data_IF_425242340930
#
_entry.id   IF_425242340930
#
_cell.length_a   1.000
_cell.length_b   1.000
_cell.length_c   1.000
_cell.angle_alpha   90.00
_cell.angle_beta   90.00
_cell.angle_gamma   90.00
#
_symmetry.space_group_name_H-M   'P 1'
#
loop_
_entity.id
_entity.type
_entity.pdbx_description
1 polymer ?
#
# COMPACT_ATOMS: atom_id res chain seq x y z
N UNK A 1 0.91 -1.44 -12.62
CA UNK A 1 -0.48 -0.61 -12.95
C UNK A 1 -0.44 0.85 -12.10
N UNK A 2 -0.78 1.69 -12.82
CA UNK A 2 -1.00 3.02 -12.60
C UNK A 2 -1.36 2.88 -11.38
N UNK A 3 -2.43 2.81 -10.94
CA UNK A 3 -3.41 2.85 -9.43
C UNK A 3 -2.44 2.35 -8.07
N UNK A 4 -1.34 1.53 -8.20
CA UNK A 4 -0.26 1.43 -7.65
C UNK A 4 0.70 2.45 -7.04
N UNK A 5 0.83 3.42 -7.42
CA UNK A 5 1.87 4.40 -7.55
C UNK A 5 0.84 5.59 -6.48
N UNK A 6 -0.15 5.76 -6.62
CA UNK A 6 -1.47 6.51 -6.02
C UNK A 6 -1.32 5.83 -4.89
N UNK A 7 -1.66 4.23 -4.46
CA UNK A 7 -2.40 3.78 -3.12
C UNK A 7 -0.68 3.40 -2.57
N UNK A 8 0.55 3.33 -3.12
CA UNK A 8 1.93 3.79 -2.31
C UNK A 8 1.68 5.11 -1.82
N UNK A 9 1.23 6.09 -2.24
CA UNK A 9 1.47 7.40 -1.70
C UNK A 9 0.85 7.43 -1.11
N UNK A 10 -0.58 7.57 -0.87
CA UNK A 10 -1.67 7.61 0.02
C UNK A 10 -1.50 6.84 0.94
N UNK A 11 -1.34 5.96 1.09
CA UNK A 11 -1.03 4.49 2.49
C UNK A 11 0.14 4.46 3.01
N UNK A 12 1.45 5.13 2.67
CA UNK A 12 2.60 5.21 3.32
C UNK A 12 2.01 6.65 3.87
N UNK A 13 3.32 6.69 5.01
CA UNK A 13 3.15 7.77 5.82
C UNK A 13 3.04 9.29 5.39
N UNK A 14 2.17 10.23 5.63
CA UNK A 14 1.78 11.40 5.65
C UNK A 14 2.94 12.16 5.59
N UNK A 15 3.96 11.98 5.20
CA UNK A 15 4.63 13.40 5.52
C UNK A 15 5.15 14.87 4.58
N UNK A 16 6.03 15.58 4.51
CA UNK A 16 5.87 16.44 3.89
C UNK A 16 5.95 16.36 2.26
N UNK A 17 6.65 15.49 1.50
CA UNK A 17 6.39 15.22 0.12
C UNK A 17 5.00 15.05 -0.34
N UNK A 18 4.59 14.27 0.33
CA UNK A 18 3.19 14.02 -0.10
C UNK A 18 2.18 15.28 -0.30
N UNK A 19 2.63 15.83 1.13
CA UNK A 19 1.36 17.01 1.42
C UNK A 19 1.87 18.23 0.14
N UNK A 20 3.61 18.36 -0.39
CA UNK A 20 3.34 19.12 -1.43
C UNK A 20 2.97 18.60 -2.49
N UNK A 21 3.15 17.32 -3.25
CA UNK A 21 2.49 16.18 -3.98
C UNK A 21 1.30 16.42 -4.36
N UNK A 22 0.45 16.67 -3.12
CA UNK A 22 -0.91 15.99 -3.45
C UNK A 22 -2.15 16.70 -4.67
N UNK A 23 -1.77 17.92 -4.61
CA UNK A 23 -2.31 18.43 -6.09
C UNK A 23 -2.37 17.79 -6.95
N UNK A 24 -0.74 17.26 -7.40
CA UNK A 24 -0.44 16.31 -8.33
C UNK A 24 -0.90 15.28 -8.43
N UNK A 25 -1.32 14.57 -7.43
CA UNK A 25 -1.93 13.26 -6.92
C UNK A 25 -3.32 13.18 -7.19
N UNK A 26 -3.97 14.31 -7.10
CA UNK A 26 -5.44 14.68 -7.63
C UNK A 26 -5.48 14.82 -9.33
N UNK A 27 -4.63 15.57 -9.72
CA UNK A 27 -4.83 15.57 -10.93
C UNK A 27 -4.75 14.38 -11.73
N UNK A 28 -4.16 13.62 -11.31
CA UNK A 28 -3.38 12.15 -11.87
C UNK A 28 -4.76 11.11 -11.91
N UNK A 29 -4.76 11.53 -10.76
CA UNK A 29 -6.02 10.30 -10.46
C UNK A 29 -7.48 11.09 -11.11
N UNK A 30 -7.46 12.17 -11.35
CA UNK A 30 -8.72 12.76 -12.42
C UNK A 30 -8.16 12.56 -13.28
N UNK A 31 -7.57 12.51 -14.40
CA UNK A 31 -6.82 12.39 -15.60
C UNK A 31 -6.40 10.86 -16.23
N UNK A 32 -6.45 9.77 -15.73
CA UNK A 32 -5.92 8.59 -15.83
C UNK A 32 -7.16 7.63 -16.06
N UNK A 33 -6.87 7.41 -17.61
CA UNK A 33 -8.08 6.39 -18.09
C UNK A 33 -8.12 5.12 -17.21
N UNK A 34 -6.53 4.55 -17.02
CA UNK A 34 -6.65 3.44 -15.99
C UNK A 34 -7.04 2.95 -14.91
N UNK A 35 -7.66 3.97 -14.02
CA UNK A 35 -8.14 3.95 -12.40
C UNK A 35 -9.51 3.77 -13.02
N UNK A 36 -10.50 3.02 -12.29
CA UNK A 36 -11.79 2.72 -12.58
C UNK A 36 -12.78 4.18 -12.02
N UNK A 37 -13.42 4.30 -12.26
CA UNK A 37 -14.79 5.57 -11.91
C UNK A 37 -14.60 5.47 -10.25
N UNK A 38 -15.06 3.94 -9.72
CA UNK A 38 -15.14 3.61 -8.51
C UNK A 38 -14.29 4.05 -7.57
N UNK A 39 -13.25 3.79 -8.30
CA UNK A 39 -11.63 3.73 -7.71
C UNK A 39 -11.56 5.21 -7.29
N UNK A 40 -12.08 6.04 -8.63
CA UNK A 40 -10.93 7.23 -8.54
C UNK A 40 -11.84 7.74 -7.46
N UNK A 41 -13.13 7.68 -7.07
CA UNK A 41 -14.17 8.21 -6.18
C UNK A 41 -13.66 8.10 -4.41
N UNK A 42 -12.97 6.81 -4.39
CA UNK A 42 -12.56 6.75 -3.20
C UNK A 42 -11.25 6.96 -2.75
N UNK A 43 -9.88 7.21 -4.07
CA UNK A 43 -9.39 7.73 -3.75
C UNK A 43 -9.55 9.47 -3.70
N UNK A 44 -10.02 9.88 -4.55
CA UNK A 44 -10.69 11.34 -3.96
C UNK A 44 -11.15 11.68 -2.64
N UNK A 45 -12.01 10.75 -2.29
CA UNK A 45 -12.37 10.93 -1.06
C UNK A 45 -11.64 11.08 0.07
N UNK A 46 -10.73 10.16 0.17
CA UNK A 46 -9.71 9.90 1.02
C UNK A 46 -8.76 11.29 0.85
N UNK A 47 -8.33 11.39 -0.19
CA UNK A 47 -7.54 12.98 -0.42
C UNK A 47 -8.88 14.35 0.11
N UNK A 48 -9.82 13.82 0.21
CA UNK A 48 -11.10 15.08 0.91
C UNK A 48 -10.99 14.82 2.31
N UNK A 49 -10.44 13.94 2.97
CA UNK A 49 -10.33 13.69 4.21
C UNK A 49 -9.26 14.06 4.51
N UNK A 50 -8.14 13.93 3.96
CA UNK A 50 -6.70 13.95 4.56
C UNK A 50 -6.95 15.83 4.20
N UNK A 51 -7.21 16.37 3.25
CA UNK A 51 -7.16 18.02 3.10
C UNK A 51 -8.11 18.98 4.30
N UNK A 52 -8.83 17.94 5.03
CA UNK A 52 -9.84 18.28 6.17
C UNK A 52 -9.00 17.88 7.79
N UNK A 53 -7.99 17.96 7.85
CA UNK A 53 -7.05 17.60 8.83
C UNK A 53 -5.36 18.09 8.32
N UNK A 54 -5.35 18.60 9.78
CA UNK A 54 -3.87 18.91 9.53
C UNK A 54 -2.87 18.04 9.49
N UNK A 55 -1.29 18.08 9.41
CA UNK A 55 -0.01 17.34 8.53
C UNK A 55 -0.24 16.81 9.99
N UNK A 56 -0.21 17.43 11.24
CA UNK A 56 0.33 16.72 12.69
C UNK A 56 -1.15 15.66 12.95
N UNK A 57 -2.25 15.84 12.53
CA UNK A 57 -3.65 14.88 13.04
C UNK A 57 -3.05 14.20 11.86
N UNK A 58 -3.11 14.01 10.68
CA UNK A 58 -2.58 12.58 10.18
C UNK A 58 -1.63 11.80 10.45
N UNK A 59 -0.32 12.22 10.76
CA UNK A 59 0.57 11.29 11.19
C UNK A 59 0.22 11.01 12.46
N UNK A 60 -0.47 11.31 13.67
CA UNK A 60 -0.70 10.82 14.44
C UNK A 60 -2.03 9.61 14.23
N UNK A 61 -2.88 9.97 13.10
CA UNK A 61 -3.67 9.04 13.19
C UNK A 61 -2.85 7.85 12.18
N UNK A 62 -1.83 8.02 11.65
CA UNK A 62 -1.09 6.94 10.87
C UNK A 62 -0.63 6.10 11.98
N UNK A 63 -0.11 6.97 13.12
CA UNK A 63 0.91 5.82 14.13
C UNK A 63 0.21 5.74 15.02
N UNK A 64 -1.33 6.23 15.24
CA UNK A 64 -2.44 5.15 16.07
C UNK A 64 -2.56 3.47 15.24
N UNK A 65 -2.70 4.39 13.83
CA UNK A 65 -3.27 2.92 12.91
C UNK A 65 -2.65 1.82 12.70
N UNK A 66 -1.25 2.25 12.16
CA UNK A 66 -0.24 1.64 11.70
C UNK A 66 0.55 1.06 12.57
N UNK A 67 1.30 1.65 13.38
CA UNK A 67 2.46 1.88 14.39
C UNK A 67 1.79 1.01 15.72
N UNK A 68 0.83 1.59 16.10
CA UNK A 68 0.84 0.83 17.44
C UNK A 68 -0.53 -0.13 17.42
N UNK A 69 -0.73 -1.32 16.61
CA UNK A 69 -1.70 -1.77 16.34
C UNK A 69 -0.95 -2.84 15.42
N UNK A 70 -0.65 -4.20 15.69
CA UNK A 70 0.05 -5.35 15.23
C UNK A 70 -0.62 -5.71 14.48
N UNK A 71 -1.87 -5.97 14.35
CA UNK A 71 -3.17 -6.51 13.16
C UNK A 71 -3.14 -5.58 11.97
N UNK A 72 -2.63 -4.29 11.81
CA UNK A 72 -2.77 -3.76 11.00
C UNK A 72 -1.28 -3.17 10.72
N UNK A 73 -0.45 -3.52 11.08
CA UNK A 73 1.41 -3.40 10.47
C UNK A 73 0.91 -3.83 8.91
N UNK A 74 1.89 -2.56 8.54
CA UNK A 74 2.53 -2.63 6.64
C UNK A 74 3.01 -3.53 6.58
N UNK A 75 3.98 -4.37 7.37
CA UNK A 75 4.73 -5.16 7.21
C UNK A 75 4.58 -6.49 7.39
N UNK A 76 4.43 -7.15 5.48
CA UNK A 76 3.37 -8.28 5.22
C UNK A 76 3.85 -9.50 6.25
N UNK A 77 5.69 -9.53 6.07
CA UNK A 77 6.02 -11.01 7.00
C UNK A 77 5.71 -11.04 8.64
N UNK A 78 5.43 -9.66 9.16
CA UNK A 78 4.59 -9.34 10.43
C UNK A 78 3.62 -10.46 10.53
N UNK A 79 3.08 -10.27 9.70
CA UNK A 79 1.44 -11.29 9.88
C UNK A 79 1.28 -12.39 9.16
N UNK A 80 3.06 -13.03 9.37
CA UNK A 80 3.41 -14.86 9.08
C UNK A 80 3.91 -15.22 9.91
N UNK A 81 5.02 -14.13 10.46
CA UNK A 81 6.38 -14.91 11.88
C UNK A 81 5.95 -13.98 12.94
N UNK A 82 5.34 -12.71 13.25
CA UNK A 82 5.14 -11.62 13.76
C UNK A 82 7.13 -11.66 14.36
N UNK A 83 7.28 -11.85 16.10
CA UNK A 83 8.57 -11.63 16.00
C UNK A 83 9.69 -13.40 16.19
N UNK A 84 9.47 -14.05 15.63
CA UNK A 84 9.72 -15.27 15.02
C UNK A 84 11.38 -15.17 14.52
N UNK A 85 12.09 -15.74 14.54
CA UNK A 85 13.45 -15.91 14.32
C UNK A 85 13.71 -15.98 12.71
N UNK A 86 12.75 -16.28 12.16
CA UNK A 86 12.40 -16.95 11.10
C UNK A 86 11.67 -15.62 9.58
N UNK A 87 11.69 -14.46 10.67
CA UNK A 87 11.23 -13.09 10.00
C UNK A 87 12.70 -12.39 9.59
N UNK A 88 13.87 -12.73 9.97
CA UNK A 88 14.90 -12.28 9.54
C UNK A 88 15.46 -13.13 7.65
N UNK A 89 15.16 -14.20 7.96
CA UNK A 89 15.45 -14.96 6.73
C UNK A 89 14.60 -14.66 5.19
N UNK A 90 12.85 -14.82 5.97
CA UNK A 90 12.95 -14.20 4.98
C UNK A 90 12.65 -12.61 4.50
N UNK A 91 12.98 -11.93 4.83
CA UNK A 91 13.47 -10.65 4.42
C UNK A 91 14.62 -10.29 3.73
N UNK A 92 15.48 -11.14 3.94
CA UNK A 92 16.45 -11.56 2.97
C UNK A 92 16.35 -12.12 1.90
N UNK A 93 15.31 -13.48 1.95
CA UNK A 93 15.02 -13.79 0.48
C UNK A 93 14.40 -13.05 -0.40
N UNK A 94 13.37 -12.25 0.22
CA UNK A 94 12.45 -11.60 -0.25
C UNK A 94 13.45 -10.10 -1.15
N UNK A 95 14.41 -9.57 -0.48
CA UNK A 95 15.49 -8.39 -1.14
C UNK A 95 16.30 -9.33 -2.21
N UNK A 96 16.58 -10.67 -2.14
CA UNK A 96 17.25 -10.92 -3.59
C UNK A 96 16.57 -11.16 -4.12
N UNK A 97 15.05 -11.65 -4.45
CA UNK A 97 14.19 -11.74 -5.46
C UNK A 97 14.15 -10.24 -6.26
N UNK A 98 13.85 -9.23 -5.06
CA UNK A 98 13.97 -8.44 -6.03
C UNK A 98 15.14 -7.53 -6.07
N UNK A 99 16.34 -8.06 -6.06
CA UNK A 99 17.81 -7.64 -6.68
C UNK A 99 17.98 -8.41 -8.06
N UNK A 100 17.27 -9.31 -8.18
CA UNK A 100 17.06 -10.25 -9.57
C UNK A 100 16.07 -9.82 -10.25
N UNK A 101 15.33 -9.38 -10.11
CA UNK A 101 14.16 -8.72 -10.85
C UNK A 101 14.92 -7.02 -11.00
N UNK A 102 15.93 -6.53 -10.67
CA UNK A 102 16.84 -5.88 -11.33
C UNK A 102 16.15 -4.46 -10.27
N UNK A 103 15.89 -4.26 -9.06
CA UNK A 103 15.19 -3.40 -8.00
C UNK A 103 16.33 -3.07 -7.04
N UNK A 104 16.54 -2.16 -6.35
CA UNK A 104 17.24 -1.51 -5.85
C UNK A 104 16.23 -1.29 -4.66
N UNK A 105 16.36 -1.86 -3.19
CA UNK A 105 15.60 -1.34 -2.30
C UNK A 105 16.83 -0.30 -1.38
N UNK A 106 16.23 0.79 -1.11
CA UNK A 106 16.76 1.88 -0.64
C UNK A 106 17.58 1.47 0.62
N UNK A 107 18.67 1.45 1.22
CA UNK A 107 19.30 1.55 2.29
C UNK A 107 18.51 1.76 3.67
N UNK A 108 18.33 0.72 3.92
CA UNK A 108 17.37 1.55 5.50
C UNK A 108 15.73 0.76 5.17
N UNK A 109 15.68 0.51 4.17
CA UNK A 109 14.06 0.17 4.01
C UNK A 109 14.03 -1.45 4.12
N UNK A 110 12.93 -1.60 4.82
CA UNK A 110 12.70 -3.14 4.95
C UNK A 110 11.54 -3.21 3.57
N UNK A 111 11.71 -4.45 2.88
CA UNK A 111 11.66 -4.86 1.27
C UNK A 111 9.84 -5.50 2.09
N UNK A 112 9.58 -5.86 2.87
CA UNK A 112 8.13 -6.19 2.82
C UNK A 112 6.96 -5.28 3.38
N UNK A 113 7.17 -3.85 3.66
CA UNK A 113 6.83 -2.80 3.69
C UNK A 113 5.63 -2.28 2.71
N UNK A 114 4.19 -2.83 2.48
CA UNK A 114 3.11 -2.55 1.49
C UNK A 114 3.57 -1.54 0.67
N UNK A 115 3.58 -0.22 0.64
CA UNK A 115 4.10 1.11 0.12
C UNK A 115 4.78 1.02 -0.70
N UNK A 116 6.22 0.18 -0.58
CA UNK A 116 7.24 -0.11 -1.30
C UNK A 116 7.17 -1.03 -2.01
N UNK A 117 6.51 -1.95 -1.60
CA UNK A 117 5.74 -2.90 -2.47
C UNK A 117 4.32 -2.59 -3.72
N UNK A 118 3.99 -1.57 -3.18
CA UNK A 118 3.20 -1.07 -4.48
C UNK A 118 4.03 -0.03 -5.43
N UNK A 119 5.22 0.50 -4.67
CA UNK A 119 5.66 1.43 -5.77
C UNK A 119 6.01 0.80 -6.85
N UNK A 120 7.00 -0.44 -6.32
CA UNK A 120 7.41 -1.69 -7.34
C UNK A 120 6.21 -1.86 -8.33
N UNK A 121 5.48 -2.74 -7.63
CA UNK A 121 4.01 -3.47 -8.45
C UNK A 121 3.73 -2.01 -9.02
N UNK A 122 3.99 -0.41 -9.14
CA UNK A 122 3.76 0.30 -10.34
C UNK A 122 4.51 0.41 -11.34
N UNK A 123 5.73 0.26 -11.23
CA UNK A 123 6.79 -0.23 -12.58
C UNK A 123 6.65 -1.44 -13.59
N UNK A 124 6.00 -2.54 -12.64
CA UNK A 124 5.69 -3.26 -13.63
C UNK A 124 4.59 -3.54 -14.81
N UNK A 125 4.37 -4.30 -15.41
CA UNK A 125 3.07 -4.44 -16.50
C UNK A 125 2.04 -5.05 -15.53
N UNK A 126 0.77 -4.94 -16.06
CA UNK A 126 -0.42 -4.95 -15.45
C UNK A 126 -0.75 -6.71 -14.57
N UNK A 127 -0.01 -7.33 -16.11
CA UNK A 127 -0.16 -8.97 -15.24
C UNK A 127 0.92 -9.20 -14.14
N UNK A 128 2.06 -8.81 -14.42
CA UNK A 128 2.88 -9.03 -13.50
C UNK A 128 2.81 -8.27 -12.02
N UNK A 129 2.24 -6.94 -12.14
CA UNK A 129 2.07 -6.17 -11.05
C UNK A 129 1.44 -7.03 -10.10
N UNK A 130 -0.21 -7.67 -10.83
CA UNK A 130 -0.81 -8.48 -9.77
C UNK A 130 -0.78 -10.14 -9.50
N UNK A 131 0.04 -10.26 -10.58
CA UNK A 131 0.83 -11.58 -9.71
C UNK A 131 1.96 -11.73 -8.76
N UNK A 132 2.62 -10.46 -8.81
CA UNK A 132 3.44 -9.97 -7.54
C UNK A 132 2.55 -9.89 -6.53
N UNK A 133 1.69 -8.96 -6.57
CA UNK A 133 0.52 -8.81 -5.34
C UNK A 133 0.01 -10.15 -4.58
N UNK A 134 -0.13 -10.90 -6.09
CA UNK A 134 -1.07 -12.17 -5.36
C UNK A 134 -0.64 -12.80 -4.34
N UNK A 135 0.62 -13.34 -4.15
CA UNK A 135 1.49 -13.63 -3.23
C UNK A 135 0.91 -13.38 -1.92
N UNK A 136 1.08 -12.32 -1.91
CA UNK A 136 0.60 -11.37 -1.08
C UNK A 136 -0.62 -11.35 -0.28
N UNK A 137 -1.79 -11.01 -1.17
CA UNK A 137 -3.26 -11.26 -1.30
C UNK A 137 -3.83 -11.56 0.01
N UNK A 138 -3.30 -12.75 0.40
CA UNK A 138 -4.25 -12.93 1.66
C UNK A 138 -3.89 -12.67 3.08
N UNK A 139 -2.56 -11.74 3.17
CA UNK A 139 -2.28 -11.02 4.30
C UNK A 139 -2.64 -9.60 4.12
N UNK A 140 -2.82 -9.33 2.80
CA UNK A 140 -3.32 -7.85 2.25
C UNK A 140 -5.21 -7.85 2.74
N UNK A 141 -5.66 -8.79 2.17
CA UNK A 141 -6.83 -9.51 2.82
C UNK A 141 -7.61 -9.35 4.69
N UNK A 142 -6.33 -9.27 5.39
CA UNK A 142 -6.28 -9.79 6.54
C UNK A 142 -6.59 -8.01 7.07
N UNK A 143 -5.25 -7.46 6.89
CA UNK A 143 -5.14 -5.96 6.48
C UNK A 143 -6.65 -5.13 6.47
N UNK A 144 -6.89 -5.64 5.26
CA UNK A 144 -8.25 -4.69 5.10
C UNK A 144 -9.32 -5.34 5.70
N UNK A 145 -9.27 -6.48 6.40
CA UNK A 145 -10.56 -6.83 7.57
C UNK A 145 -10.19 -6.26 9.06
N UNK A 146 -8.92 -6.42 9.38
CA UNK A 146 -9.10 -5.54 10.62
C UNK A 146 -8.96 -4.24 10.03
N UNK A 147 -8.80 -3.43 9.28
CA UNK A 147 -9.20 -1.80 9.14
C UNK A 147 -10.78 -1.55 9.34
N UNK A 148 -11.22 -2.49 8.49
CA UNK A 148 -12.69 -2.24 8.22
C UNK A 148 -13.44 -2.50 9.45
N UNK A 149 -12.82 -3.48 10.23
CA UNK A 149 -13.70 -3.24 11.71
C UNK A 149 -12.96 -2.27 12.47
N UNK A 150 -12.08 -1.64 12.57
CA UNK A 150 -11.47 -0.47 12.89
C UNK A 150 -12.15 0.67 12.65
N UNK A 151 -12.87 0.94 11.13
CA UNK A 151 -13.68 1.36 10.76
C UNK A 151 -12.52 2.68 10.30
N UNK A 152 -11.67 2.51 9.55
CA UNK A 152 -10.08 3.44 9.36
C UNK A 152 -11.09 3.70 7.82
N UNK A 153 -10.05 5.24 7.88
CA UNK A 153 -10.17 5.79 6.47
C UNK A 153 -8.96 5.11 5.04
N UNK A 154 -8.12 4.37 5.49
CA UNK A 154 -7.45 3.57 5.07
C UNK A 154 -8.08 2.19 4.19
N UNK A 155 -9.05 2.13 5.25
CA UNK A 155 -9.44 0.54 5.00
C UNK A 155 -10.12 0.46 3.12
N UNK A 156 -10.61 1.36 2.67
CA UNK A 156 -10.86 0.90 1.24
C UNK A 156 -9.62 1.40 0.28
N UNK A 157 -9.02 1.97 0.63
CA UNK A 157 -7.79 1.84 0.21
C UNK A 157 -6.94 0.57 -0.16
N UNK A 158 -6.75 0.09 0.71
CA UNK A 158 -6.35 -1.28 1.04
C UNK A 158 -7.16 -2.41 0.32
N UNK A 159 -8.51 -2.57 0.61
CA UNK A 159 -9.37 -2.71 -0.35
C UNK A 159 -9.52 -2.98 -2.12
N UNK A 160 -8.89 -1.53 -2.93
CA UNK A 160 -8.48 -1.58 -4.10
C UNK A 160 -7.30 -2.38 -4.06
N UNK A 161 -6.11 -2.29 -3.70
CA UNK A 161 -4.66 -3.18 -3.35
C UNK A 161 -5.36 -4.67 -3.47
N UNK A 162 -6.35 -5.20 -2.58
CA UNK A 162 -6.99 -6.57 -2.22
C UNK A 162 -7.48 -6.65 -3.90
N UNK A 163 -8.29 -6.06 -4.24
CA UNK A 163 -9.21 -6.49 -5.68
C UNK A 163 -7.97 -6.12 -6.56
N UNK A 164 -6.79 -5.51 -6.76
CA UNK A 164 -5.90 -5.68 -7.77
C UNK A 164 -4.81 -7.08 -7.57
N UNK A 165 -4.52 -7.40 -6.33
CA UNK A 165 -3.79 -8.51 -5.76
C UNK A 165 -3.91 -9.88 -6.54
N UNK A 166 -4.78 -10.13 -7.59
CA UNK A 166 -5.22 -11.04 -8.10
C UNK A 166 -5.08 -12.04 -9.55
N UNK A 167 -4.60 -12.62 -10.24
CA UNK A 167 -4.73 -13.12 -11.43
C UNK A 167 -6.10 -13.92 -12.03
N UNK A 168 -7.31 -13.43 -10.87
CA UNK A 168 -8.24 -14.33 -11.66
C UNK A 168 -9.21 -13.25 -11.67
N UNK A 169 -9.05 -12.59 -13.34
CA UNK A 169 -10.47 -11.70 -13.79
C UNK A 169 -11.74 -12.41 -13.60
N UNK A 170 -12.00 -11.69 -13.12
CA UNK A 170 -13.99 -12.29 -12.38
C UNK A 170 -14.54 -11.68 -14.06
N UNK A 171 -14.38 -13.25 -14.50
CA UNK A 171 -15.22 -13.20 -15.99
C UNK A 171 -16.69 -12.36 -15.68
#
# INVERSE_FOLDING_TARGET
>A
MQVFAVLSKLIDYPDNELFENLDGVIEYVKDSSEIATDEKEILMDFISWMRSHTATKLQEAYVEMFDMVPEHDLHLTHHIFGDDRQRGPALIDLSEHFKNEGLEVKEGEIPDFLPLLLEYASTLDDIKSREFLGDAKKIITIIADNLDKAKSPYSKLIRIVEKHSCLTFAA
#
